data_IF_958617897380
#
_entry.id   IF_958617897380
#
_cell.length_a   1.000
_cell.length_b   1.000
_cell.length_c   1.000
_cell.angle_alpha   90.00
_cell.angle_beta   90.00
_cell.angle_gamma   90.00
#
_symmetry.space_group_name_H-M   'P 1'
#
loop_
_entity.id
_entity.type
_entity.pdbx_description
1 polymer ?
#
# COMPACT_ATOMS: atom_id res chain seq x y z
N UNK A 1 4.98 11.63 -8.87
CA UNK A 1 6.40 11.02 -8.65
C UNK A 1 6.47 9.84 -9.20
N UNK A 2 5.67 8.90 -10.02
CA UNK A 2 6.18 7.42 -10.65
C UNK A 2 6.58 7.65 -11.82
N UNK A 3 6.40 9.19 -12.22
CA UNK A 3 6.55 8.97 -14.11
C UNK A 3 7.78 8.87 -13.86
N UNK A 4 8.94 8.31 -14.83
CA UNK A 4 10.07 7.72 -15.15
C UNK A 4 10.41 6.59 -14.52
N UNK A 5 9.79 5.86 -13.47
CA UNK A 5 10.08 4.74 -13.36
C UNK A 5 9.71 3.32 -13.96
N UNK A 6 11.16 2.48 -14.06
CA UNK A 6 10.47 0.99 -14.77
C UNK A 6 9.26 0.66 -14.40
N UNK A 7 8.45 -0.39 -15.38
CA UNK A 7 7.13 -0.82 -15.47
C UNK A 7 7.30 -2.40 -14.15
N UNK A 8 8.34 -1.71 -13.61
CA UNK A 8 8.40 -3.14 -12.41
C UNK A 8 7.79 -3.13 -11.28
N UNK A 9 7.38 -4.37 -10.80
CA UNK A 9 6.26 -4.60 -9.63
C UNK A 9 6.92 -3.63 -8.04
N UNK A 10 8.10 -3.47 -8.35
CA UNK A 10 8.53 -2.48 -7.22
C UNK A 10 9.33 -1.05 -7.90
N UNK A 11 8.82 -0.40 -7.04
CA UNK A 11 9.46 1.11 -7.79
C UNK A 11 9.71 1.73 -6.15
N UNK A 12 11.09 2.45 -6.30
CA UNK A 12 12.16 3.00 -5.55
C UNK A 12 11.99 4.16 -5.85
N UNK A 13 11.64 4.83 -4.09
CA UNK A 13 11.45 6.33 -4.36
C UNK A 13 12.58 6.89 -3.94
N UNK A 14 13.77 7.55 -4.28
CA UNK A 14 14.91 8.58 -3.84
C UNK A 14 14.39 9.30 -1.97
N UNK A 15 13.76 8.95 -1.42
CA UNK A 15 13.42 10.17 -0.68
C UNK A 15 14.13 9.05 0.71
N UNK A 16 14.42 10.08 1.67
CA UNK A 16 15.11 9.40 3.20
C UNK A 16 13.86 9.34 3.79
N UNK A 17 13.14 9.82 3.76
CA UNK A 17 11.81 9.36 4.93
C UNK A 17 11.37 7.99 4.48
N UNK A 18 11.28 7.19 5.85
CA UNK A 18 11.22 5.32 5.67
C UNK A 18 9.22 5.95 5.30
N UNK A 19 9.48 4.69 4.22
CA UNK A 19 7.86 5.06 3.96
C UNK A 19 8.04 3.44 2.74
N UNK A 20 6.81 2.65 2.99
CA UNK A 20 6.60 1.21 1.91
C UNK A 20 4.78 1.34 1.82
N UNK A 21 4.65 1.24 0.68
CA UNK A 21 3.09 1.05 0.42
C UNK A 21 2.94 0.26 -0.74
N UNK A 22 1.65 -1.20 -0.72
CA UNK A 22 0.93 -1.05 -2.20
C UNK A 22 0.15 -0.14 -2.95
N UNK A 23 0.83 0.32 -3.90
CA UNK A 23 -0.33 0.88 -4.95
C UNK A 23 -0.66 -0.12 -5.93
N UNK A 24 -2.01 0.16 -5.76
CA UNK A 24 -2.64 -0.57 -6.73
C UNK A 24 -3.01 -0.06 -8.06
N UNK A 25 -2.49 -0.67 -9.31
CA UNK A 25 -2.03 0.16 -10.62
C UNK A 25 -2.93 0.08 -11.72
N UNK A 26 -4.26 -0.65 -11.49
CA UNK A 26 -5.05 -0.81 -13.20
C UNK A 26 -4.46 -2.18 -13.68
N UNK A 27 -3.36 -1.96 -14.40
CA UNK A 27 -2.58 -3.16 -15.21
C UNK A 27 -1.46 -3.62 -15.04
N UNK A 28 -0.94 -2.65 -13.81
CA UNK A 28 0.11 -3.63 -13.01
C UNK A 28 -0.04 -3.04 -11.39
N UNK A 29 0.00 -3.73 -10.16
CA UNK A 29 0.04 -3.61 -8.88
C UNK A 29 1.60 -3.35 -8.87
N UNK A 30 1.88 -2.45 -7.46
CA UNK A 30 2.85 -2.30 -7.97
C UNK A 30 3.31 -1.75 -6.34
N UNK A 31 4.54 -1.85 -5.53
CA UNK A 31 5.18 -1.86 -3.98
C UNK A 31 5.59 -0.54 -4.18
N UNK A 32 5.50 0.67 -3.76
CA UNK A 32 6.48 1.66 -3.68
C UNK A 32 7.19 1.66 -2.38
N UNK A 33 8.10 1.90 -2.55
CA UNK A 33 9.73 1.80 -1.33
C UNK A 33 10.28 3.03 -1.07
N UNK A 34 10.30 3.61 -0.05
CA UNK A 34 11.68 4.93 -0.48
C UNK A 34 13.25 4.39 0.17
N UNK A 35 14.05 5.17 -0.67
CA UNK A 35 15.56 4.67 0.06
C UNK A 35 15.78 4.66 1.26
N UNK A 36 15.09 5.52 2.02
CA UNK A 36 15.63 5.01 3.17
C UNK A 36 14.90 4.54 4.15
N UNK A 37 13.84 3.63 3.77
CA UNK A 37 13.25 2.40 4.09
C UNK A 37 14.36 1.18 3.89
N UNK A 38 14.76 1.08 2.69
CA UNK A 38 15.69 -0.16 2.10
C UNK A 38 17.00 0.11 2.48
N UNK A 39 17.59 1.51 3.38
CA UNK A 39 18.53 1.68 3.85
C UNK A 39 18.29 1.07 5.69
N UNK A 40 16.88 1.54 6.25
CA UNK A 40 17.12 1.14 7.60
C UNK A 40 16.90 -0.33 7.95
N UNK A 41 16.58 -1.19 6.54
CA UNK A 41 15.98 -2.46 6.88
C UNK A 41 17.09 -3.74 6.40
N UNK A 42 16.96 -4.91 7.35
CA UNK A 42 18.61 -5.80 6.90
C UNK A 42 17.59 -6.29 6.14
N UNK A 43 18.15 -7.22 4.86
CA UNK A 43 17.76 -8.10 3.90
C UNK A 43 16.73 -8.90 4.33
N UNK A 44 16.73 -9.35 5.11
CA UNK A 44 15.74 -10.17 6.19
C UNK A 44 14.23 -9.62 6.18
N UNK A 45 14.31 -8.42 6.80
CA UNK A 45 12.79 -7.18 7.18
C UNK A 45 12.80 -7.30 6.00
N UNK A 46 13.80 -6.92 4.61
CA UNK A 46 13.09 -6.04 3.66
C UNK A 46 11.99 -7.56 2.87
N UNK A 47 12.40 -8.47 3.05
CA UNK A 47 12.31 -9.41 2.49
C UNK A 47 10.67 -9.78 3.09
N UNK A 48 10.22 -9.49 4.19
CA UNK A 48 9.28 -9.77 5.18
C UNK A 48 8.29 -8.41 4.78
N UNK A 49 8.98 -7.28 4.91
CA UNK A 49 8.03 -5.86 4.14
C UNK A 49 7.52 -6.35 2.51
N UNK A 50 8.22 -6.65 1.84
CA UNK A 50 7.66 -7.06 0.62
C UNK A 50 6.87 -8.34 0.09
N UNK A 51 6.77 -9.33 0.83
CA UNK A 51 5.97 -10.33 1.54
C UNK A 51 4.64 -9.52 1.86
N UNK A 52 4.96 -8.78 2.92
CA UNK A 52 3.40 -8.20 3.73
C UNK A 52 2.83 -7.60 2.49
N UNK A 53 3.65 -6.76 1.86
CA UNK A 53 3.21 -5.52 0.78
C UNK A 53 2.73 -6.44 -0.46
N UNK A 54 2.95 -7.17 -0.88
CA UNK A 54 2.45 -8.41 -1.62
C UNK A 54 1.10 -9.22 -1.42
N UNK A 55 1.03 -9.10 0.23
CA UNK A 55 -0.18 -9.88 0.68
C UNK A 55 -1.19 -8.63 0.26
N UNK A 56 -0.93 -7.57 0.46
CA UNK A 56 -2.10 -6.34 0.45
C UNK A 56 -2.22 -5.99 -0.85
N UNK A 57 -1.34 -6.36 -1.94
CA UNK A 57 -1.94 -6.50 -2.98
C UNK A 57 -3.08 -7.79 -3.52
N UNK A 58 -2.35 -9.00 -3.02
CA UNK A 58 -3.31 -10.42 -3.42
C UNK A 58 -4.56 -9.83 -2.70
N UNK A 59 -4.69 -9.99 -1.65
CA UNK A 59 -6.13 -9.15 -1.27
C UNK A 59 -6.93 -8.04 -1.52
N UNK A 60 -6.08 -7.32 -2.39
CA UNK A 60 -6.58 -6.22 -2.77
C UNK A 60 -7.56 -5.33 -1.99
N UNK A 61 -7.09 -5.05 -0.65
CA UNK A 61 -7.63 -4.09 0.27
C UNK A 61 -7.61 -2.79 -0.59
N UNK A 62 -7.12 -2.18 -0.97
CA UNK A 62 -7.70 -1.03 -1.49
C UNK A 62 -9.21 -1.12 -2.31
N UNK A 63 -9.44 -2.28 -3.10
CA UNK A 63 -10.89 -2.17 -3.40
C UNK A 63 -11.74 -1.73 -2.41
N UNK A 64 -11.72 -2.42 -0.87
CA UNK A 64 -12.27 -2.29 0.12
C UNK A 64 -12.15 -0.90 0.74
N UNK A 65 -10.94 -0.26 0.84
CA UNK A 65 -10.94 1.16 1.34
C UNK A 65 -11.67 1.86 0.12
N UNK A 66 -11.91 1.89 -1.42
CA UNK A 66 -12.15 2.65 -2.29
C UNK A 66 -13.56 2.54 -2.49
N UNK A 67 -13.94 1.33 -2.12
CA UNK A 67 -15.56 0.78 -1.97
C UNK A 67 -16.13 1.52 -0.95
N UNK A 68 -15.43 1.26 0.38
CA UNK A 68 -16.18 2.16 1.53
C UNK A 68 -15.94 3.71 1.37
N UNK A 69 -14.49 4.48 1.05
CA UNK A 69 -14.31 5.96 0.53
C UNK A 69 -15.85 6.02 -0.32
N UNK A 70 -16.19 5.77 -1.23
CA UNK A 70 -17.28 5.67 -2.40
C UNK A 70 -18.75 5.88 -1.23
N UNK A 71 -18.53 4.52 -0.80
CA UNK A 71 -20.02 4.70 0.46
C UNK A 71 -20.28 5.97 1.29
N UNK A 72 -18.58 6.23 1.72
CA UNK A 72 -18.87 7.12 2.98
C UNK A 72 -19.00 8.34 1.92
N UNK A 73 -18.64 8.35 0.89
CA UNK A 73 -18.87 10.13 0.30
C UNK A 73 -20.52 9.70 -0.13
N UNK A 74 -21.04 9.05 -0.39
CA UNK A 74 -22.34 8.97 -1.02
C UNK A 74 -23.28 8.83 0.53
N UNK A 75 -22.66 8.27 1.74
CA UNK A 75 -23.50 8.55 2.93
C UNK A 75 -22.67 8.73 3.83
N UNK A 76 -22.65 9.96 4.70
CA UNK A 76 -21.51 10.18 5.68
C UNK A 76 -21.54 9.60 7.16
N UNK A 77 -22.77 8.74 7.65
CA UNK A 77 -23.07 7.78 8.15
C UNK A 77 -21.93 6.65 8.23
N UNK A 78 -21.27 6.20 7.13
CA UNK A 78 -20.35 5.43 6.80
C UNK A 78 -18.92 5.77 6.99
N UNK A 79 -18.90 6.72 7.55
CA UNK A 79 -17.35 7.01 7.80
C UNK A 79 -16.97 6.20 8.92
N UNK A 80 -17.54 5.83 9.80
CA UNK A 80 -16.78 4.81 10.62
C UNK A 80 -16.70 3.42 10.64
N UNK A 81 -17.11 3.10 9.49
CA UNK A 81 -16.76 1.89 8.79
C UNK A 81 -15.65 2.32 7.96
N UNK A 82 -15.31 3.11 7.68
CA UNK A 82 -13.87 3.47 6.42
C UNK A 82 -12.99 3.22 7.43
N UNK A 83 -12.93 3.38 9.08
CA UNK A 83 -11.84 3.40 10.06
C UNK A 83 -12.25 2.27 10.33
N UNK A 84 -13.09 1.12 10.45
CA UNK A 84 -12.81 0.44 11.29
C UNK A 84 -12.48 -0.87 9.62
N UNK A 85 -12.56 -0.56 8.50
CA UNK A 85 -12.25 -1.81 7.29
C UNK A 85 -10.70 -1.32 7.15
N UNK A 86 -10.34 0.25 7.49
CA UNK A 86 -8.81 0.32 7.50
C UNK A 86 -7.87 -0.62 8.35
N UNK A 87 -8.39 -0.23 9.58
CA UNK A 87 -7.82 -0.88 11.05
C UNK A 87 -7.53 -2.50 10.49
N UNK A 88 -8.76 -3.14 10.28
CA UNK A 88 -8.84 -4.39 9.74
C UNK A 88 -8.10 -4.90 8.45
N UNK A 89 -7.81 -4.16 7.67
CA UNK A 89 -6.92 -4.57 6.39
C UNK A 89 -5.46 -4.06 7.25
N UNK A 90 -5.38 -3.08 8.02
CA UNK A 90 -4.27 -3.24 8.39
C UNK A 90 -3.36 -4.08 9.35
N UNK A 91 -4.46 -4.87 10.13
CA UNK A 91 -4.37 -6.07 11.34
C UNK A 91 -4.19 -7.42 10.61
N UNK A 92 -4.95 -7.90 9.72
CA UNK A 92 -4.69 -8.95 8.94
C UNK A 92 -3.66 -9.29 8.17
N UNK A 93 -2.93 -8.25 7.83
CA UNK A 93 -1.32 -8.80 7.11
C UNK A 93 -0.37 -8.78 7.82
#
# INVERSE_FOLDING_TARGET
ALAGLPGTEVAVLPDAAPYAYALPGGRRDRIVVSRGMLGSLAARERRALFAHERAHLAARHHRHLLLVQLAACANPFLLPLRTAVAYTAERWA
#
